data_IF_337533059961
#
_entry.id   IF_337533059961
#
_cell.length_a   1.000
_cell.length_b   1.000
_cell.length_c   1.000
_cell.angle_alpha   90.00
_cell.angle_beta   90.00
_cell.angle_gamma   90.00
#
_symmetry.space_group_name_H-M   'P 1'
#
loop_
_entity.id
_entity.type
_entity.pdbx_description
1 polymer ?
#
# COMPACT_ATOMS: atom_id res chain seq x y z
N UNK A 1 -5.60 10.79 14.08
CA UNK A 1 -6.55 9.65 14.01
C UNK A 1 -6.69 8.51 14.07
N UNK A 2 -4.97 7.68 13.61
CA UNK A 2 -4.89 6.51 14.32
C UNK A 2 -5.19 6.28 15.31
N UNK A 3 -4.90 6.87 17.23
CA UNK A 3 -5.28 6.76 17.82
C UNK A 3 -6.54 5.95 18.40
N UNK A 4 -7.69 6.13 17.61
CA UNK A 4 -8.96 5.37 17.66
C UNK A 4 -9.38 4.01 17.21
N UNK A 5 -8.01 3.73 16.03
CA UNK A 5 -8.00 2.90 15.84
C UNK A 5 -7.68 1.59 16.80
N UNK A 6 -8.27 0.13 17.06
CA UNK A 6 -7.51 -1.04 17.70
C UNK A 6 -5.84 -0.95 17.28
N UNK A 7 -5.17 -1.50 18.27
CA UNK A 7 -3.92 -1.47 18.00
C UNK A 7 -3.29 -2.39 16.78
N UNK A 8 -4.06 -3.42 16.60
CA UNK A 8 -3.94 -4.35 15.11
C UNK A 8 -4.14 -4.16 14.11
N UNK A 9 -4.95 -2.98 14.14
CA UNK A 9 -5.71 -1.85 12.73
C UNK A 9 -4.52 -1.13 12.26
N UNK A 10 -3.69 -0.26 13.58
CA UNK A 10 -2.87 0.38 12.94
C UNK A 10 -1.60 0.09 12.52
N UNK A 11 -1.57 -1.29 13.35
CA UNK A 11 -0.20 -2.18 12.78
C UNK A 11 -0.52 -2.47 11.20
N UNK A 12 -1.57 -3.46 10.99
CA UNK A 12 -1.69 -3.70 9.88
C UNK A 12 -1.93 -2.10 8.52
N UNK A 13 -2.04 -1.17 9.23
CA UNK A 13 -2.23 0.06 8.44
C UNK A 13 -0.54 0.83 8.28
N UNK A 14 0.41 0.48 9.05
CA UNK A 14 1.65 0.88 8.56
C UNK A 14 2.21 -0.29 8.10
N UNK A 15 1.98 -1.14 8.10
CA UNK A 15 2.89 -1.92 7.31
C UNK A 15 2.28 -2.20 5.66
N UNK A 16 0.75 -1.82 5.50
CA UNK A 16 0.44 -1.61 4.22
C UNK A 16 1.07 -0.14 3.34
N UNK A 17 1.11 0.31 4.51
CA UNK A 17 1.39 2.01 3.78
C UNK A 17 3.29 1.81 3.50
N UNK A 18 4.22 0.83 4.33
CA UNK A 18 5.21 0.58 3.67
C UNK A 18 5.28 -0.14 2.65
N UNK A 19 4.46 -1.21 2.70
CA UNK A 19 4.57 -2.56 1.44
C UNK A 19 4.39 -0.97 0.20
N UNK A 20 3.05 -0.82 0.21
CA UNK A 20 2.56 0.44 -0.92
C UNK A 20 3.84 1.06 -0.99
N UNK A 21 4.48 1.96 -0.47
CA UNK A 21 5.63 3.01 -1.02
C UNK A 21 6.71 2.21 -1.24
N UNK A 22 7.42 0.61 -0.71
CA UNK A 22 8.02 -0.47 -1.53
C UNK A 22 7.79 -0.79 -2.67
N UNK A 23 6.47 -0.93 -2.86
CA UNK A 23 6.40 -1.09 -4.41
C UNK A 23 6.17 -0.43 -5.44
N UNK A 24 5.98 0.94 -4.68
CA UNK A 24 6.10 2.15 -5.90
C UNK A 24 7.72 2.32 -5.95
N UNK A 25 8.59 2.10 -4.93
CA UNK A 25 10.15 2.24 -5.76
C UNK A 25 10.87 0.96 -6.37
N UNK A 26 9.92 -0.36 -6.02
CA UNK A 26 9.93 -1.49 -7.05
C UNK A 26 9.70 -1.25 -8.07
N UNK A 27 8.64 -0.66 -8.54
CA UNK A 27 7.85 -0.50 -9.90
C UNK A 27 9.08 0.63 -10.63
N UNK A 28 9.32 1.80 -9.63
CA UNK A 28 10.39 2.74 -10.46
C UNK A 28 11.61 2.30 -10.88
N UNK A 29 11.89 1.08 -9.93
CA UNK A 29 13.57 0.71 -10.07
C UNK A 29 13.13 -0.20 -11.42
N UNK A 30 12.27 -0.92 -11.49
CA UNK A 30 11.80 -1.35 -12.72
C UNK A 30 11.84 -1.10 -14.06
N UNK A 31 11.04 0.07 -13.68
CA UNK A 31 11.13 1.01 -15.88
C UNK A 31 12.56 1.40 -15.57
N UNK A 32 14.22 1.54 -14.32
CA UNK A 32 14.97 2.01 -14.78
C UNK A 32 15.86 0.97 -15.21
N UNK A 33 15.16 -0.44 -14.79
CA UNK A 33 16.55 -1.39 -15.06
C UNK A 33 15.90 -1.98 -17.04
N UNK A 34 17.39 -2.45 -17.15
CA UNK A 34 17.08 -2.74 -18.81
C UNK A 34 17.87 -4.50 -18.86
N UNK A 35 16.91 -5.18 -19.69
CA UNK A 35 15.62 -5.64 -20.14
C UNK A 35 14.47 -5.27 -18.88
N UNK A 36 13.44 -4.32 -19.79
CA UNK A 36 12.29 -4.42 -18.90
C UNK A 36 11.41 -6.13 -18.84
N UNK A 37 11.30 -6.26 -17.37
CA UNK A 37 10.56 -7.44 -17.38
C UNK A 37 9.21 -6.89 -17.27
N UNK A 38 8.00 -7.49 -17.92
CA UNK A 38 6.83 -6.54 -17.94
C UNK A 38 5.80 -7.29 -16.91
N UNK A 39 6.59 -8.79 -16.82
CA UNK A 39 5.60 -9.60 -15.69
C UNK A 39 6.36 -9.11 -14.04
N UNK A 40 7.11 -8.65 -13.72
CA UNK A 40 7.71 -7.97 -12.57
C UNK A 40 6.62 -6.81 -12.58
N UNK A 41 6.68 -5.83 -13.45
CA UNK A 41 5.74 -4.68 -13.67
C UNK A 41 4.56 -4.66 -12.70
N UNK A 42 4.20 -5.83 -13.62
CA UNK A 42 2.67 -6.34 -13.11
C UNK A 42 2.30 -6.87 -11.72
N UNK A 43 3.46 -7.28 -11.48
CA UNK A 43 3.67 -7.89 -10.09
C UNK A 43 3.23 -6.69 -8.91
N UNK A 44 4.50 -5.49 -9.60
CA UNK A 44 4.44 -4.49 -8.86
C UNK A 44 3.19 -3.77 -8.62
N UNK A 45 2.49 -3.97 -9.59
CA UNK A 45 1.04 -2.74 -9.97
C UNK A 45 0.17 -3.52 -8.97
N UNK A 46 0.35 -4.72 -8.94
CA UNK A 46 -0.65 -5.66 -7.81
C UNK A 46 -0.38 -5.55 -6.82
N UNK A 47 0.30 -5.30 -6.26
CA UNK A 47 0.90 -5.38 -4.72
C UNK A 47 0.15 -3.62 -4.48
N UNK A 48 0.48 -3.08 -5.52
CA UNK A 48 0.32 -1.61 -5.32
C UNK A 48 -1.05 -1.55 -4.96
N UNK A 49 -1.72 -1.98 -5.97
CA UNK A 49 -3.26 -2.21 -5.99
C UNK A 49 -3.90 -2.71 -4.64
N UNK A 50 -3.58 -3.83 -3.94
CA UNK A 50 -3.59 -4.55 -2.71
C UNK A 50 -3.67 -4.13 -1.71
N UNK A 51 -2.67 -3.41 -1.52
CA UNK A 51 -2.01 -2.48 -0.11
C UNK A 51 -2.69 -0.79 -0.37
N UNK A 52 -2.47 -0.44 -1.61
CA UNK A 52 -3.26 0.94 -1.60
C UNK A 52 -4.75 1.00 -1.11
N UNK A 53 -5.69 -0.37 -1.53
CA UNK A 53 -7.01 -0.65 -1.52
C UNK A 53 -6.88 -0.51 -0.19
N UNK A 54 -6.46 -1.22 0.98
CA UNK A 54 -6.53 -1.93 2.22
C UNK A 54 -6.07 -0.62 3.13
N UNK A 55 -5.23 0.67 2.73
CA UNK A 55 -4.80 1.57 3.25
C UNK A 55 -6.34 2.58 3.56
N UNK A 56 -6.94 2.61 2.09
CA UNK A 56 -7.90 3.60 1.58
C UNK A 56 -9.43 2.80 2.43
N UNK A 57 -9.26 1.63 2.96
CA UNK A 57 -10.29 0.65 3.58
C UNK A 57 -10.12 1.15 5.22
N UNK A 58 -9.08 1.11 5.56
CA UNK A 58 -8.77 1.69 7.05
C UNK A 58 -8.72 3.12 7.34
N UNK A 59 -8.78 4.14 6.38
CA UNK A 59 -9.15 5.80 6.15
C UNK A 59 -10.07 5.78 6.05
N UNK A 60 -11.06 5.35 5.59
CA UNK A 60 -11.92 5.80 5.59
C UNK A 60 -12.84 5.30 6.46
N UNK A 61 -12.71 3.72 6.79
CA UNK A 61 -13.58 3.48 8.24
C UNK A 61 -13.19 4.32 9.79
N UNK A 62 -11.86 4.73 9.31
CA UNK A 62 -11.52 5.66 10.61
C UNK A 62 -12.21 7.23 10.33
N UNK A 63 -12.36 7.63 8.93
CA UNK A 63 -13.09 8.79 9.15
C UNK A 63 -14.43 8.30 9.82
N UNK A 64 -15.34 7.68 9.18
CA UNK A 64 -16.69 7.12 9.07
C UNK A 64 -16.84 6.92 10.85
N UNK A 65 -15.73 6.24 11.85
CA UNK A 65 -15.95 6.46 13.23
C UNK A 65 -16.07 7.83 13.73
N UNK A 66 -15.40 8.89 12.63
CA UNK A 66 -15.26 10.33 13.80
C UNK A 66 -16.81 11.35 13.11
N UNK A 67 -17.57 11.12 12.28
CA UNK A 67 -18.68 11.26 12.32
C UNK A 67 -19.91 10.40 13.08
#
# INVERSE_FOLDING_TARGET
>A
MLRRLPPIVQFIFVSMTGIFIGTVVGLVNEFMQQPFSATNALVWLFLMGVSGTIVILIALYARNRIG
#
